data_IF_650037397079
#
_entry.id   IF_650037397079
#
_cell.length_a   1.000
_cell.length_b   1.000
_cell.length_c   1.000
_cell.angle_alpha   90.00
_cell.angle_beta   90.00
_cell.angle_gamma   90.00
#
_symmetry.space_group_name_H-M   'P 1'
#
loop_
_entity.id
_entity.type
_entity.pdbx_description
1 polymer ?
#
# COMPACT_ATOMS: atom_id res chain seq x y z
N UNK A 1 45.63 -17.33 29.69
CA UNK A 1 45.06 -17.03 28.60
C UNK A 1 43.94 -16.21 28.51
N UNK A 2 43.18 -15.16 28.56
CA UNK A 2 41.74 -14.49 29.23
C UNK A 2 41.28 -14.33 27.36
N UNK A 3 40.40 -14.42 27.79
CA UNK A 3 39.43 -14.09 26.04
C UNK A 3 38.28 -13.66 26.50
N UNK A 4 37.98 -13.02 25.47
CA UNK A 4 36.68 -12.08 25.39
C UNK A 4 36.20 -12.30 24.32
N UNK A 5 34.63 -12.40 24.54
CA UNK A 5 33.59 -13.20 23.68
C UNK A 5 33.08 -11.44 22.81
N UNK A 6 32.71 -11.56 21.88
CA UNK A 6 32.17 -10.55 21.21
C UNK A 6 30.41 -10.67 21.90
N UNK A 7 30.19 -9.75 21.86
CA UNK A 7 28.53 -9.24 21.91
C UNK A 7 27.48 -9.37 20.61
N UNK A 8 26.90 -10.17 20.58
CA UNK A 8 25.34 -10.18 19.83
C UNK A 8 24.32 -9.92 20.66
N UNK A 9 23.23 -9.48 19.49
CA UNK A 9 21.83 -9.54 20.31
C UNK A 9 20.85 -10.37 18.84
N UNK A 10 19.69 -10.09 18.86
CA UNK A 10 19.00 -10.40 17.71
C UNK A 10 17.82 -9.29 17.97
N UNK A 11 17.02 -8.99 16.52
CA UNK A 11 16.04 -8.51 16.76
C UNK A 11 14.82 -9.10 15.77
N UNK A 12 13.68 -8.95 16.80
CA UNK A 12 12.60 -9.87 16.59
C UNK A 12 11.59 -8.59 16.09
N UNK A 13 10.88 -8.98 15.30
CA UNK A 13 9.84 -8.09 14.00
C UNK A 13 8.48 -8.49 13.53
N UNK A 14 7.42 -7.57 13.81
CA UNK A 14 6.06 -8.11 13.49
C UNK A 14 5.79 -6.85 12.22
N UNK A 15 5.73 -7.10 11.22
CA UNK A 15 5.09 -6.10 10.02
C UNK A 15 3.99 -6.57 10.01
N UNK A 16 3.05 -5.32 9.81
CA UNK A 16 1.78 -5.51 10.03
C UNK A 16 0.90 -4.65 8.91
N UNK A 17 -0.69 -4.31 8.99
CA UNK A 17 -0.92 -3.72 8.27
C UNK A 17 -1.88 -3.03 9.81
N UNK A 18 -2.15 -1.76 9.00
CA UNK A 18 -2.82 -0.84 9.49
C UNK A 18 -4.18 -1.02 10.75
N UNK A 19 -4.48 -2.54 10.66
CA UNK A 19 -5.08 -3.41 11.54
C UNK A 19 -4.62 -4.11 12.18
N UNK A 20 -3.58 -4.67 12.43
CA UNK A 20 -2.72 -5.37 12.63
C UNK A 20 -2.51 -6.97 12.24
N UNK A 21 -3.05 -7.15 11.18
CA UNK A 21 -3.10 -8.36 10.14
C UNK A 21 -1.28 -8.40 9.92
N UNK A 22 -0.87 -9.86 9.90
CA UNK A 22 0.40 -9.40 9.43
C UNK A 22 0.87 -9.57 7.79
N UNK A 23 1.62 -9.10 7.74
CA UNK A 23 2.18 -8.76 6.04
C UNK A 23 2.83 -9.53 5.69
N UNK A 24 3.38 -10.58 4.87
CA UNK A 24 4.21 -11.31 4.09
C UNK A 24 5.08 -10.61 3.37
N UNK A 25 5.98 -10.81 2.86
CA UNK A 25 6.87 -10.61 1.61
C UNK A 25 7.27 -8.89 1.62
N UNK A 26 7.35 -8.33 2.36
CA UNK A 26 8.16 -6.38 2.69
C UNK A 26 9.55 -7.36 2.92
N UNK A 27 10.64 -6.26 2.40
CA UNK A 27 11.53 -7.00 2.64
C UNK A 27 11.99 -5.31 3.55
N UNK A 28 13.17 -5.82 4.86
CA UNK A 28 13.28 -4.79 5.68
C UNK A 28 14.83 -5.42 5.69
N UNK A 29 15.77 -3.94 6.19
CA UNK A 29 17.08 -3.87 6.07
C UNK A 29 17.42 -4.13 7.87
N UNK A 30 18.43 -3.84 7.84
CA UNK A 30 19.27 -4.04 9.15
C UNK A 30 20.46 -2.70 8.61
N UNK A 31 21.12 -1.26 8.87
CA UNK A 31 21.31 -0.62 9.09
C UNK A 31 22.54 -0.27 9.67
N UNK A 32 23.52 0.52 9.87
CA UNK A 32 24.96 0.88 10.16
C UNK A 32 23.63 1.97 10.59
N UNK A 33 23.99 3.03 12.57
CA UNK A 33 23.18 3.79 12.69
C UNK A 33 23.88 5.48 12.00
N UNK A 34 24.84 5.71 10.95
CA UNK A 34 25.52 6.49 10.07
C UNK A 34 24.70 6.43 8.82
N UNK A 35 24.27 5.51 8.58
CA UNK A 35 23.63 5.88 7.16
C UNK A 35 22.44 6.87 7.09
N UNK A 36 22.39 7.01 5.79
CA UNK A 36 21.75 8.00 5.38
C UNK A 36 20.73 7.82 3.75
N UNK A 37 21.28 6.37 3.18
CA UNK A 37 20.48 5.64 2.46
C UNK A 37 19.98 4.51 2.56
N UNK A 38 18.50 3.98 2.88
CA UNK A 38 18.32 2.41 3.25
C UNK A 38 17.79 1.76 1.71
N UNK A 39 18.80 0.90 0.90
CA UNK A 39 18.44 0.40 -0.20
C UNK A 39 19.31 -0.84 0.29
N UNK A 40 18.86 -2.18 -0.21
CA UNK A 40 18.96 -3.77 -0.20
C UNK A 40 20.82 -3.32 -0.23
N UNK A 41 21.22 -2.82 -1.35
CA UNK A 41 22.91 -2.80 -1.30
C UNK A 41 24.06 -2.31 0.16
N UNK A 42 22.99 -1.22 0.60
CA UNK A 42 23.28 -0.37 1.88
C UNK A 42 23.52 -1.23 3.43
N UNK A 43 22.43 -2.11 3.16
CA UNK A 43 21.94 -3.38 4.19
C UNK A 43 23.08 -3.84 4.78
N UNK A 44 23.22 -4.18 5.94
CA UNK A 44 24.26 -5.19 6.40
C UNK A 44 23.59 -6.34 6.90
N UNK A 45 22.22 -6.45 6.96
CA UNK A 45 21.31 -7.70 6.44
C UNK A 45 20.40 -7.34 6.40
N UNK A 46 19.26 -8.26 5.57
CA UNK A 46 18.61 -7.53 5.06
C UNK A 46 17.14 -9.15 5.61
N UNK A 47 15.58 -8.89 5.78
CA UNK A 47 14.90 -10.55 5.78
C UNK A 47 13.48 -10.02 5.65
N UNK A 48 12.94 -10.98 4.88
CA UNK A 48 11.79 -10.65 4.49
C UNK A 48 10.36 -11.37 5.42
N UNK A 49 9.69 -10.57 5.41
CA UNK A 49 8.34 -11.01 6.45
C UNK A 49 8.40 -11.99 6.08
N UNK A 50 7.79 -13.06 6.88
CA UNK A 50 6.96 -14.11 6.66
C UNK A 50 5.13 -13.81 6.32
N UNK A 51 4.51 -14.92 6.63
CA UNK A 51 3.00 -15.41 6.25
C UNK A 51 2.43 -14.09 7.08
N UNK A 52 2.40 -14.52 8.43
CA UNK A 52 2.46 -13.68 9.71
C UNK A 52 3.00 -12.85 10.56
N UNK A 53 3.59 -12.02 8.81
CA UNK A 53 4.20 -10.57 9.07
C UNK A 53 5.79 -10.97 10.30
N UNK A 54 6.29 -11.92 10.72
CA UNK A 54 7.30 -12.38 11.51
C UNK A 54 8.67 -11.93 10.64
N UNK A 55 9.96 -11.54 11.01
CA UNK A 55 11.13 -10.96 10.91
C UNK A 55 12.06 -10.92 11.91
N UNK A 56 13.11 -11.66 11.18
CA UNK A 56 14.71 -11.94 12.43
C UNK A 56 15.39 -11.43 11.73
N UNK A 57 16.52 -10.49 12.44
CA UNK A 57 17.94 -10.52 12.43
C UNK A 57 18.46 -11.40 13.68
N UNK A 58 19.48 -12.17 13.06
CA UNK A 58 19.95 -13.07 14.34
C UNK A 58 21.50 -12.12 13.94
N UNK A 59 22.31 -12.13 15.32
CA UNK A 59 23.50 -12.47 15.58
C UNK A 59 23.95 -10.86 15.06
N UNK A 60 22.83 -9.71 15.35
CA UNK A 60 23.38 -8.55 15.10
C UNK A 60 25.06 -8.40 16.33
N UNK A 61 25.53 -7.17 15.61
CA UNK A 61 26.76 -7.09 16.51
C UNK A 61 26.09 -5.83 17.66
N UNK A 62 27.18 -5.88 18.77
CA UNK A 62 27.20 -4.78 19.72
C UNK A 62 27.30 -3.53 19.01
N UNK A 63 26.27 -2.15 19.48
CA UNK A 63 26.36 -1.34 18.85
C UNK A 63 25.05 -0.74 18.33
N UNK A 64 24.64 0.52 17.79
CA UNK A 64 23.44 1.23 17.57
C UNK A 64 23.19 0.87 15.80
N UNK A 65 22.07 0.96 15.73
CA UNK A 65 21.99 0.29 13.98
C UNK A 65 20.32 0.67 13.90
N UNK A 66 20.08 0.84 12.64
CA UNK A 66 18.91 1.50 11.98
C UNK A 66 17.98 0.05 11.57
N UNK A 67 17.08 0.22 11.54
CA UNK A 67 16.44 -0.60 10.64
C UNK A 67 15.06 0.07 10.26
N UNK A 68 15.05 -0.22 8.55
CA UNK A 68 13.46 0.54 8.03
C UNK A 68 13.54 -0.36 7.25
N UNK A 69 12.16 -0.47 6.55
CA UNK A 69 11.43 -1.14 5.70
C UNK A 69 12.04 -0.77 4.10
N UNK A 70 12.68 -1.54 3.02
CA UNK A 70 13.34 -1.30 1.83
C UNK A 70 12.07 -1.12 0.89
N UNK A 71 11.30 -2.34 0.87
CA UNK A 71 10.47 -2.64 0.29
C UNK A 71 8.98 -3.05 0.56
N UNK A 72 7.68 -2.09 0.33
CA UNK A 72 6.94 -2.88 0.93
C UNK A 72 5.98 -4.06 -0.22
N UNK A 73 5.17 -4.52 0.47
CA UNK A 73 4.16 -5.22 -0.39
C UNK A 73 3.13 -4.39 -1.23
N UNK A 74 2.62 -4.83 -2.59
CA UNK A 74 2.02 -4.44 -3.44
C UNK A 74 0.82 -3.83 -2.87
N UNK A 75 0.22 -2.90 -2.88
CA UNK A 75 -1.11 -2.22 -2.78
C UNK A 75 -0.67 -1.47 -1.16
N UNK A 76 0.34 -1.59 -0.73
CA UNK A 76 0.83 -1.07 0.55
C UNK A 76 1.94 0.74 0.60
N UNK A 77 1.67 1.41 1.08
CA UNK A 77 2.46 2.66 0.87
C UNK A 77 3.96 2.21 1.79
N UNK A 78 4.96 2.36 1.47
CA UNK A 78 6.60 2.65 2.07
C UNK A 78 6.54 3.00 3.25
N UNK A 79 7.23 2.25 4.67
CA UNK A 79 7.19 2.97 5.46
C UNK A 79 8.71 3.16 6.23
N UNK A 80 8.87 4.89 6.05
CA UNK A 80 10.08 5.49 5.79
C UNK A 80 10.61 5.79 7.16
N UNK A 81 9.98 5.14 8.64
CA UNK A 81 10.34 5.17 9.39
C UNK A 81 11.22 4.63 9.90
N UNK A 82 12.41 5.30 10.11
CA UNK A 82 13.69 5.09 11.05
C UNK A 82 13.40 4.31 12.20
N UNK A 83 13.45 2.70 12.12
CA UNK A 83 14.18 2.25 13.98
C UNK A 83 15.22 2.11 14.50
N UNK A 84 15.32 2.86 15.80
CA UNK A 84 16.68 2.82 16.35
C UNK A 84 16.52 1.51 17.00
N UNK A 85 17.79 1.02 17.03
CA UNK A 85 17.97 -0.58 17.47
C UNK A 85 19.28 -0.29 18.75
N UNK A 86 19.45 -0.57 19.52
CA UNK A 86 20.45 -0.74 20.35
C UNK A 86 21.33 -2.30 21.15
N UNK A 87 22.01 -2.56 20.57
CA UNK A 87 22.79 -4.50 21.20
C UNK A 87 24.00 -3.66 22.06
N UNK A 88 23.55 -4.05 23.68
CA UNK A 88 24.17 -3.47 24.14
C UNK A 88 25.05 -4.57 25.74
N UNK A 89 23.87 -5.68 25.57
CA UNK A 89 23.85 -6.76 26.18
C UNK A 89 23.70 -8.05 25.17
N UNK A 90 24.83 -9.70 25.66
CA UNK A 90 24.81 -10.44 24.92
C UNK A 90 23.66 -11.69 24.99
N UNK A 91 23.06 -11.75 23.56
CA UNK A 91 22.03 -12.14 23.70
C UNK A 91 20.88 -12.06 23.87
N UNK A 92 20.88 -10.48 23.73
CA UNK A 92 19.82 -9.42 24.16
C UNK A 92 18.90 -9.61 22.79
N UNK A 93 17.80 -9.53 23.27
CA UNK A 93 16.00 -9.25 22.06
C UNK A 93 15.95 -7.83 22.01
N UNK A 94 15.47 -7.17 21.11
CA UNK A 94 15.19 -6.41 20.87
C UNK A 94 14.05 -6.43 19.85
N UNK A 95 12.52 -5.85 20.07
CA UNK A 95 11.26 -5.90 19.65
C UNK A 95 10.62 -5.08 19.00
N UNK A 96 10.09 -4.72 17.58
CA UNK A 96 9.70 -4.11 17.08
C UNK A 96 8.63 -3.98 16.35
N UNK A 97 7.67 -3.13 15.05
CA UNK A 97 6.66 -3.57 14.75
C UNK A 97 6.69 -2.46 13.92
N UNK A 98 6.64 -2.79 12.71
CA UNK A 98 6.34 -2.09 11.42
C UNK A 98 5.01 -1.62 10.51
N UNK A 99 4.29 -0.89 10.67
CA UNK A 99 2.82 -0.75 10.04
C UNK A 99 2.97 -0.46 9.21
N UNK A 100 2.08 -0.89 7.97
CA UNK A 100 1.74 0.01 6.27
C UNK A 100 0.76 0.41 6.62
N UNK A 101 0.58 1.51 5.80
CA UNK A 101 -1.05 1.80 5.20
C UNK A 101 -1.57 1.17 4.02
N UNK A 102 -2.51 0.77 3.81
CA UNK A 102 -2.96 1.01 2.50
C UNK A 102 -2.92 2.04 1.63
N UNK A 103 -2.66 1.66 0.17
CA UNK A 103 -2.63 3.09 -0.93
C UNK A 103 -4.33 2.79 -1.14
N UNK A 104 -4.96 4.11 -0.85
CA UNK A 104 -5.87 4.49 -1.11
C UNK A 104 -6.28 5.38 -2.63
N UNK A 105 -6.97 5.62 -3.31
CA UNK A 105 -7.20 6.87 -4.54
C UNK A 105 -8.50 6.88 -5.15
N UNK A 106 -8.90 7.61 -5.55
CA UNK A 106 -10.19 8.07 -5.90
C UNK A 106 -10.55 7.74 -7.31
N UNK A 107 -11.88 8.16 -7.75
CA UNK A 107 -11.91 8.40 -9.53
C UNK A 107 -12.93 9.24 -9.76
N UNK A 108 -12.77 10.23 -10.02
CA UNK A 108 -13.43 11.78 -10.61
C UNK A 108 -13.84 11.39 -11.98
N UNK A 109 -14.87 11.86 -12.27
CA UNK A 109 -15.33 12.35 -14.00
C UNK A 109 -16.59 13.28 -13.83
N UNK A 110 -16.04 13.95 -15.04
CA UNK A 110 -17.29 15.38 -15.85
C UNK A 110 -17.78 14.61 -16.81
N UNK A 111 -19.20 14.81 -16.92
CA UNK A 111 -20.22 14.66 -17.69
C UNK A 111 -20.70 15.42 -17.93
N UNK A 112 -21.01 15.71 -19.49
CA UNK A 112 -20.71 16.77 -20.42
C UNK A 112 -21.59 16.26 -21.53
N UNK A 113 -22.22 17.23 -22.50
CA UNK A 113 -23.03 17.64 -23.30
C UNK A 113 -22.43 16.74 -24.50
N UNK A 114 -22.17 15.74 -25.62
CA UNK A 114 -21.19 15.66 -26.90
C UNK A 114 -21.07 17.01 -27.77
N UNK A 115 -22.28 17.54 -28.24
CA UNK A 115 -22.27 18.34 -28.80
C UNK A 115 -21.24 19.72 -28.21
N UNK A 116 -22.19 20.10 -27.01
CA UNK A 116 -21.98 21.30 -26.59
C UNK A 116 -20.86 20.81 -25.08
N UNK A 117 -19.86 21.12 -25.17
CA UNK A 117 -18.73 19.96 -24.02
C UNK A 117 -18.19 20.59 -23.25
N UNK A 118 -18.99 22.51 -22.92
CA UNK A 118 -18.92 23.57 -22.15
C UNK A 118 -20.08 23.50 -20.98
N UNK A 119 -21.38 22.51 -21.18
CA UNK A 119 -22.44 22.31 -21.09
C UNK A 119 -22.38 20.80 -20.33
N UNK A 120 -21.92 21.24 -18.77
CA UNK A 120 -22.53 19.78 -17.77
C UNK A 120 -24.01 19.03 -17.69
N UNK A 121 -23.82 18.24 -17.49
CA UNK A 121 -25.14 17.23 -17.25
C UNK A 121 -25.03 16.60 -15.87
N UNK A 122 -26.27 16.83 -15.45
CA UNK A 122 -26.72 16.52 -13.74
C UNK A 122 -27.59 15.15 -13.97
N UNK A 123 -27.64 14.39 -13.20
CA UNK A 123 -28.36 12.74 -13.21
C UNK A 123 -28.26 11.79 -13.95
N UNK A 124 -27.25 11.32 -14.34
CA UNK A 124 -26.36 10.53 -14.28
C UNK A 124 -26.37 9.26 -13.18
N UNK A 125 -26.32 8.30 -13.57
CA UNK A 125 -25.75 7.00 -12.74
C UNK A 125 -24.06 6.24 -13.44
N UNK A 126 -23.52 6.47 -12.86
CA UNK A 126 -21.95 5.67 -12.82
C UNK A 126 -22.04 4.75 -12.09
N UNK A 127 -21.72 3.29 -12.58
CA UNK A 127 -21.61 2.18 -11.59
C UNK A 127 -19.78 1.72 -11.72
N UNK A 128 -18.70 1.74 -10.51
CA UNK A 128 -17.85 1.32 -10.44
C UNK A 128 -17.66 -0.27 -10.19
N UNK A 129 -16.81 -0.76 -10.89
CA UNK A 129 -16.49 -2.08 -11.11
C UNK A 129 -14.86 -2.03 -10.24
N UNK A 130 -14.80 -3.25 -9.31
CA UNK A 130 -13.75 -3.87 -9.30
C UNK A 130 -12.69 -4.79 -10.47
N UNK A 131 -11.88 -4.63 -11.13
CA UNK A 131 -11.59 -5.70 -11.51
C UNK A 131 -10.49 -6.78 -10.71
N UNK A 132 -11.33 -8.06 -10.83
CA UNK A 132 -11.70 -9.24 -9.77
C UNK A 132 -10.52 -10.11 -10.00
N UNK A 133 -10.89 -9.98 -11.25
CA UNK A 133 -9.74 -11.32 -11.93
C UNK A 133 -8.27 -10.48 -12.39
N UNK A 134 -8.29 -9.44 -12.69
CA UNK A 134 -6.90 -8.84 -13.34
C UNK A 134 -6.82 -8.90 -14.72
N UNK A 135 -7.65 -9.32 -15.18
CA UNK A 135 -7.86 -9.36 -16.67
C UNK A 135 -7.89 -8.23 -17.80
N UNK A 136 -8.45 -7.16 -17.09
CA UNK A 136 -8.39 -5.28 -17.81
C UNK A 136 -9.80 -5.40 -18.78
N UNK A 137 -10.64 -6.40 -18.23
CA UNK A 137 -11.90 -6.06 -19.27
C UNK A 137 -13.01 -6.76 -18.80
N UNK A 138 -14.04 -5.56 -18.40
CA UNK A 138 -15.71 -5.57 -17.46
C UNK A 138 -16.15 -6.70 -17.84
N UNK A 139 -15.88 -7.38 -16.61
CA UNK A 139 -16.65 -8.75 -16.90
C UNK A 139 -17.82 -9.38 -15.50
N UNK A 140 -18.19 -10.15 -15.89
CA UNK A 140 -19.04 -10.97 -14.77
C UNK A 140 -18.44 -11.17 -13.19
N UNK A 141 -17.14 -10.99 -13.59
CA UNK A 141 -15.87 -11.94 -12.36
C UNK A 141 -16.15 -10.58 -11.37
N UNK A 142 -16.30 -9.41 -11.84
CA UNK A 142 -15.95 -7.87 -11.71
C UNK A 142 -16.86 -7.66 -10.35
N UNK A 143 -16.28 -7.25 -8.86
CA UNK A 143 -17.22 -6.76 -8.18
C UNK A 143 -17.80 -5.35 -7.95
N UNK A 144 -19.13 -4.83 -8.71
CA UNK A 144 -19.50 -3.84 -8.60
C UNK A 144 -19.24 -3.04 -6.57
N UNK A 145 -18.41 -2.21 -6.95
CA UNK A 145 -18.49 -1.69 -5.17
C UNK A 145 -19.52 -0.50 -5.46
N UNK A 146 -20.46 0.28 -6.20
CA UNK A 146 -21.08 1.33 -5.77
C UNK A 146 -21.11 2.22 -7.67
N UNK A 147 -21.82 3.15 -6.80
CA UNK A 147 -21.64 4.37 -7.81
C UNK A 147 -21.53 5.37 -7.36
N UNK A 148 -20.85 6.37 -8.29
CA UNK A 148 -20.38 7.61 -8.13
C UNK A 148 -21.36 8.57 -7.47
N UNK A 149 -20.35 9.51 -6.72
CA UNK A 149 -21.74 10.73 -6.14
C UNK A 149 -21.48 12.03 -6.62
N UNK A 150 -22.58 12.28 -7.58
CA UNK A 150 -22.73 13.66 -8.03
C UNK A 150 -22.37 14.55 -6.77
N UNK A 151 -21.45 15.68 -6.98
CA UNK A 151 -20.55 16.35 -5.71
C UNK A 151 -21.34 18.10 -5.80
N UNK A 152 -20.64 18.18 -7.40
CA UNK A 152 -21.68 19.42 -7.87
C UNK A 152 -22.27 19.03 -9.67
N UNK A 153 -22.74 20.01 -10.66
CA UNK A 153 -23.24 19.40 -11.48
C UNK A 153 -22.41 19.21 -12.47
N UNK A 154 -22.49 18.05 -12.96
CA UNK A 154 -21.80 17.13 -14.33
C UNK A 154 -20.27 16.17 -13.40
N UNK A 155 -19.99 16.71 -12.27
CA UNK A 155 -18.96 16.28 -11.36
C UNK A 155 -19.48 14.73 -10.64
N UNK A 156 -18.78 13.98 -10.76
CA UNK A 156 -19.37 12.54 -10.12
C UNK A 156 -17.44 12.00 -9.60
N UNK A 157 -17.67 11.70 -8.33
CA UNK A 157 -16.60 11.06 -7.38
C UNK A 157 -16.80 10.05 -6.83
N UNK A 158 -15.55 9.25 -6.49
CA UNK A 158 -15.73 7.97 -5.25
C UNK A 158 -14.11 8.07 -4.70
N UNK A 159 -14.44 8.19 -3.53
CA UNK A 159 -13.13 8.43 -2.88
C UNK A 159 -12.44 6.93 -2.10
N UNK A 160 -11.61 7.00 -1.59
CA UNK A 160 -11.31 6.31 -1.04
C UNK A 160 -11.29 4.94 -0.87
N UNK A 161 -11.13 4.56 -2.80
CA UNK A 161 -10.88 2.81 -3.30
C UNK A 161 -9.03 2.52 -2.85
N UNK A 162 -9.33 1.18 -2.08
CA UNK A 162 -7.85 0.69 -2.39
C UNK A 162 -7.23 0.31 -3.85
N UNK A 163 -6.05 -0.08 -3.66
CA UNK A 163 -5.05 -0.37 -4.56
C UNK A 163 -6.04 -1.31 -5.10
N UNK A 164 -5.83 -1.25 -6.71
CA UNK A 164 -6.40 -1.95 -7.71
C UNK A 164 -6.71 -1.38 -8.47
N UNK A 165 -7.36 -2.01 -9.96
CA UNK A 165 -7.89 -1.74 -11.39
C UNK A 165 -9.86 -1.73 -11.44
N UNK A 166 -10.04 -0.26 -11.90
CA UNK A 166 -11.47 -0.08 -11.78
C UNK A 166 -11.90 -0.04 -12.99
N UNK A 167 -13.47 -0.69 -13.26
CA UNK A 167 -14.17 0.22 -14.51
C UNK A 167 -15.13 0.90 -14.11
N UNK A 168 -15.62 2.21 -14.93
CA UNK A 168 -16.63 3.20 -14.59
C UNK A 168 -17.50 3.02 -16.08
N UNK A 169 -18.99 2.69 -15.62
CA UNK A 169 -19.86 2.16 -16.54
C UNK A 169 -20.99 3.66 -16.10
N UNK A 170 -21.47 4.06 -17.59
CA UNK A 170 -22.78 4.70 -17.02
C UNK A 170 -23.77 3.08 -17.41
N UNK A 171 -25.10 3.67 -16.44
CA UNK A 171 -25.95 2.78 -15.88
C UNK A 171 -27.20 3.65 -16.17
N UNK A 172 -27.22 4.80 -16.31
CA UNK A 172 -28.68 5.80 -16.22
C UNK A 172 -27.96 7.09 -17.16
N UNK A 173 -28.90 6.98 -18.07
CA UNK A 173 -28.04 8.56 -19.00
C UNK A 173 -28.75 10.04 -18.34
N UNK A 174 -28.77 11.07 -18.20
CA UNK A 174 -29.17 12.24 -17.95
C UNK A 174 -30.43 12.58 -18.48
N UNK A 175 -31.73 13.20 -17.64
CA UNK A 175 -32.88 12.77 -18.64
C UNK A 175 -32.59 13.53 -19.83
N UNK A 176 -33.32 13.32 -20.96
CA UNK A 176 -33.44 13.46 -22.55
C UNK A 176 -32.36 13.31 -23.75
N UNK A 177 -30.94 12.37 -22.52
CA UNK A 177 -29.78 12.05 -23.09
C UNK A 177 -29.67 10.11 -23.44
N UNK A 178 -29.04 10.00 -24.79
CA UNK A 178 -28.65 8.48 -25.07
C UNK A 178 -27.83 8.04 -23.96
N UNK A 179 -27.66 6.95 -23.72
CA UNK A 179 -26.89 6.16 -22.36
C UNK A 179 -25.53 5.65 -23.53
N UNK A 180 -24.16 6.66 -22.45
CA UNK A 180 -22.94 6.02 -22.74
C UNK A 180 -22.66 4.71 -22.23
N UNK A 181 -22.70 4.02 -23.99
CA UNK A 181 -22.36 2.26 -23.28
C UNK A 181 -20.62 2.17 -23.34
N UNK A 182 -19.80 3.29 -22.86
CA UNK A 182 -18.84 3.19 -22.72
C UNK A 182 -18.12 2.29 -21.67
N UNK A 183 -16.99 2.02 -21.72
CA UNK A 183 -16.18 1.73 -20.46
C UNK A 183 -15.50 2.15 -19.92
N UNK A 184 -14.49 2.77 -18.47
CA UNK A 184 -13.40 3.35 -18.57
C UNK A 184 -12.69 2.96 -17.56
N UNK A 185 -11.52 3.06 -17.95
CA UNK A 185 -10.43 2.70 -16.89
C UNK A 185 -9.95 3.59 -16.40
#
# INVERSE_FOLDING_TARGET
MTENKLIYGSVSGKKVDENGEGLGGALIGLFKSDDVEFTEENALMTAVSGDDGSFVFENVPYGNWYIREIKPLTGFVLNETVYDVNISENEQVVEIEIVNKLVRGNIALTKVDAEYTDTKLTGAVFEVYKDSNDNGELDSEDELIGTLTEKEIGQYEMNDLLYGRYFVKESKAPEGFTLDEGVYE
#
